data_IF_424963899016
#
_entry.id   IF_424963899016
#
_cell.length_a   1.000
_cell.length_b   1.000
_cell.length_c   1.000
_cell.angle_alpha   90.00
_cell.angle_beta   90.00
_cell.angle_gamma   90.00
#
_symmetry.space_group_name_H-M   'P 1'
#
loop_
_entity.id
_entity.type
_entity.pdbx_description
1 polymer ?
#
# COMPACT_ATOMS: atom_id res chain seq x y z
N UNK A 1 -1.25 3.10 14.20
CA UNK A 1 -0.35 2.99 14.48
C UNK A 1 -0.55 2.81 15.97
N UNK A 2 -0.11 3.92 16.95
CA UNK A 2 -0.22 3.42 18.55
C UNK A 2 -1.65 3.07 19.31
N UNK A 3 -2.54 3.54 18.52
CA UNK A 3 -3.80 3.16 18.85
C UNK A 3 -4.23 1.52 18.63
N UNK A 4 -3.83 0.94 17.62
CA UNK A 4 -3.56 -0.90 17.36
C UNK A 4 -2.94 -1.24 17.99
N UNK A 5 -1.64 -0.72 18.36
CA UNK A 5 -0.52 -1.32 19.40
C UNK A 5 -0.77 -1.43 20.64
N UNK A 6 -2.27 -0.44 21.11
CA UNK A 6 -1.89 -0.95 22.79
C UNK A 6 -3.33 -1.95 22.67
N UNK A 7 -4.05 -2.36 21.34
CA UNK A 7 -5.26 -2.96 21.56
C UNK A 7 -6.47 -2.31 21.35
N UNK A 8 -6.52 -0.97 21.23
CA UNK A 8 -7.96 -0.06 20.62
C UNK A 8 -8.08 -0.36 19.57
N UNK A 9 -8.59 -1.01 18.95
CA UNK A 9 -8.57 -1.57 17.29
C UNK A 9 -9.77 -0.29 16.40
N UNK A 10 -11.18 -0.08 17.49
CA UNK A 10 -12.25 0.57 16.57
C UNK A 10 -11.55 2.22 16.84
N UNK A 11 -10.60 2.64 17.85
CA UNK A 11 -9.43 4.01 17.44
C UNK A 11 -8.58 3.72 16.01
N UNK A 12 -7.89 2.96 16.26
CA UNK A 12 -7.44 2.30 15.44
C UNK A 12 -8.22 2.62 13.83
N UNK A 13 -9.76 2.10 13.69
CA UNK A 13 -10.34 2.82 12.24
C UNK A 13 -10.63 3.84 12.56
N UNK A 14 -11.11 4.34 13.51
CA UNK A 14 -11.28 5.82 13.20
C UNK A 14 -9.89 6.30 12.98
N UNK A 15 -8.60 6.37 12.87
CA UNK A 15 -7.94 6.90 12.52
C UNK A 15 -7.14 6.78 11.21
N UNK A 16 -7.23 5.61 10.90
CA UNK A 16 -7.56 5.04 9.58
C UNK A 16 -8.60 5.61 8.26
N UNK A 17 -10.28 5.84 9.29
CA UNK A 17 -10.96 6.52 8.34
C UNK A 17 -10.36 8.28 8.00
N UNK A 18 -10.39 8.82 9.04
CA UNK A 18 -9.83 10.02 8.87
C UNK A 18 -8.42 10.46 8.61
N UNK A 19 -7.11 9.62 8.14
CA UNK A 19 -6.84 9.54 7.35
C UNK A 19 -6.94 9.63 5.91
N UNK A 20 -8.10 8.55 5.27
CA UNK A 20 -8.55 8.32 3.92
C UNK A 20 -9.07 9.47 3.40
N UNK A 21 -10.25 10.19 4.72
CA UNK A 21 -10.98 11.71 4.58
C UNK A 21 -9.44 12.68 4.17
N UNK A 22 -8.55 12.74 4.33
CA UNK A 22 -7.30 13.69 4.76
C UNK A 22 -6.20 13.87 2.95
N UNK A 23 -6.35 12.45 3.08
CA UNK A 23 -5.77 12.10 1.48
C UNK A 23 -6.86 12.41 0.59
N UNK A 24 -8.17 12.15 0.53
CA UNK A 24 -9.14 12.59 -0.54
C UNK A 24 -9.46 13.83 -0.59
N UNK A 25 -9.03 14.93 0.40
CA UNK A 25 -9.01 16.40 0.63
C UNK A 25 -8.00 16.88 -0.51
N UNK A 26 -6.31 16.01 0.27
CA UNK A 26 -5.10 16.63 -0.49
C UNK A 26 -5.33 16.42 -1.95
N UNK A 27 -5.85 15.12 -1.93
CA UNK A 27 -6.04 14.79 -3.87
C UNK A 27 -7.18 16.14 -4.68
N UNK A 28 -7.96 16.09 -3.95
CA UNK A 28 -9.40 17.41 -4.46
C UNK A 28 -8.17 18.65 -4.13
N UNK A 29 -7.28 19.12 -3.54
CA UNK A 29 -6.90 20.36 -3.49
C UNK A 29 -5.82 20.26 -4.43
N UNK A 30 -4.97 19.32 -4.49
CA UNK A 30 -3.88 19.08 -5.33
C UNK A 30 -4.33 19.35 -6.92
N UNK A 31 -5.76 18.62 -7.42
CA UNK A 31 -6.37 18.53 -8.75
C UNK A 31 -7.12 19.65 -8.83
N UNK A 32 -7.40 20.38 -7.89
CA UNK A 32 -7.38 22.49 -8.19
C UNK A 32 -6.45 23.34 -8.52
N UNK A 33 -5.43 23.01 -7.65
CA UNK A 33 -4.10 23.57 -7.46
C UNK A 33 -2.88 23.23 -8.66
N UNK A 34 -1.66 23.75 -8.60
CA UNK A 34 -0.43 23.01 -9.45
C UNK A 34 0.10 21.70 -8.48
N UNK A 35 0.18 20.52 -9.23
CA UNK A 35 0.53 18.98 -8.41
C UNK A 35 2.28 19.69 -8.39
N UNK A 36 2.96 19.49 -6.99
CA UNK A 36 4.49 19.60 -6.53
C UNK A 36 4.87 18.02 -7.59
N UNK A 37 5.92 17.96 -7.21
CA UNK A 37 6.79 16.76 -7.33
C UNK A 37 7.09 16.26 -5.62
N UNK A 38 7.43 17.78 -4.38
CA UNK A 38 7.68 17.36 -3.74
C UNK A 38 6.56 16.98 -3.00
N UNK A 39 5.09 17.24 -3.32
CA UNK A 39 4.39 16.26 -2.78
C UNK A 39 3.83 15.09 -3.15
N UNK A 40 4.21 14.95 -4.41
CA UNK A 40 4.12 13.48 -4.78
C UNK A 40 5.15 12.09 -3.68
N UNK A 41 6.14 13.04 -4.09
CA UNK A 41 7.59 11.98 -3.42
C UNK A 41 6.88 11.74 -1.86
N UNK A 42 6.85 12.93 -1.20
CA UNK A 42 6.00 12.77 0.11
C UNK A 42 4.81 11.71 0.56
N UNK A 43 3.92 12.10 -0.77
CA UNK A 43 2.83 11.31 -0.61
C UNK A 43 3.13 9.41 -0.67
N UNK A 44 3.79 8.91 -1.44
CA UNK A 44 4.23 7.42 -1.97
C UNK A 44 5.40 7.41 -0.33
N UNK A 45 6.32 8.34 0.01
CA UNK A 45 6.86 7.74 1.54
C UNK A 45 6.03 7.72 2.54
N UNK A 46 5.75 8.21 2.91
CA UNK A 46 4.28 8.21 3.89
C UNK A 46 3.00 7.25 3.62
N UNK A 47 3.14 6.70 2.50
CA UNK A 47 2.12 5.15 2.16
C UNK A 47 2.79 3.92 2.22
N UNK A 48 3.63 4.11 2.19
CA UNK A 48 4.80 2.84 2.30
C UNK A 48 4.70 2.53 3.79
N UNK A 49 4.94 3.74 4.59
CA UNK A 49 5.25 3.84 5.96
C UNK A 49 4.25 3.62 6.33
N UNK A 50 3.30 3.59 6.37
CA UNK A 50 1.57 3.73 6.47
C UNK A 50 1.25 2.21 6.41
N UNK A 51 1.61 1.55 5.57
CA UNK A 51 1.22 0.28 5.39
C UNK A 51 2.35 -0.69 5.98
N UNK A 52 3.21 0.09 6.83
CA UNK A 52 4.13 -1.21 7.35
C UNK A 52 3.66 -0.76 8.79
N UNK A 53 3.39 0.47 8.74
CA UNK A 53 2.80 0.35 10.54
C UNK A 53 1.82 -0.06 11.51
N UNK A 54 0.77 -0.49 10.28
CA UNK A 54 -0.52 -0.82 10.70
C UNK A 54 -0.11 -2.56 10.68
N UNK A 55 0.54 -3.64 9.89
CA UNK A 55 0.81 -4.97 10.51
C UNK A 55 1.23 -5.01 11.76
N UNK A 56 2.86 -3.75 12.07
CA UNK A 56 3.29 -3.92 13.05
C UNK A 56 2.25 -3.78 14.58
N UNK A 57 1.54 -2.47 14.46
CA UNK A 57 0.83 -2.53 15.45
C UNK A 57 0.26 -3.87 15.79
N UNK A 58 -0.38 -4.08 15.29
CA UNK A 58 -0.59 -5.94 15.20
C UNK A 58 0.00 -6.23 15.97
N UNK A 59 0.94 -6.81 15.50
CA UNK A 59 2.26 -7.83 16.14
C UNK A 59 2.63 -7.07 17.22
N UNK A 60 2.68 -6.04 17.71
CA UNK A 60 2.72 -5.83 18.82
C UNK A 60 1.77 -6.05 19.80
N UNK A 61 0.45 -5.53 19.16
CA UNK A 61 -1.06 -6.14 20.19
C UNK A 61 -1.33 -7.67 20.73
N UNK A 62 -0.52 -8.49 19.84
CA UNK A 62 -0.23 -9.57 20.22
C UNK A 62 1.11 -10.58 19.52
N UNK A 63 1.97 -10.36 20.25
CA UNK A 63 3.32 -10.89 19.15
C UNK A 63 3.25 -12.27 19.17
N UNK A 64 2.35 -12.86 20.08
CA UNK A 64 2.56 -14.58 20.05
C UNK A 64 1.55 -14.96 18.50
N UNK A 65 0.27 -14.35 18.36
CA UNK A 65 -0.77 -14.87 17.02
C UNK A 65 -0.24 -13.43 16.16
N UNK A 66 0.49 -12.59 16.27
CA UNK A 66 0.31 -11.65 15.01
C UNK A 66 1.76 -10.89 14.32
N UNK A 67 2.80 -11.70 15.41
CA UNK A 67 4.20 -11.46 15.14
C UNK A 67 4.87 -11.98 13.18
N UNK A 68 4.08 -12.97 13.25
CA UNK A 68 5.14 -13.75 11.90
C UNK A 68 4.19 -13.30 11.04
N UNK A 69 2.27 -13.26 10.86
CA UNK A 69 1.99 -12.91 9.84
C UNK A 69 1.83 -11.82 9.26
N UNK A 70 2.22 -10.70 10.39
CA UNK A 70 2.49 -9.90 10.20
C UNK A 70 3.78 -8.98 9.51
N UNK A 71 5.12 -9.57 10.02
CA UNK A 71 6.04 -9.93 9.43
C UNK A 71 6.50 -10.00 7.52
N UNK A 72 5.28 -11.12 7.42
CA UNK A 72 5.12 -11.59 6.29
C UNK A 72 4.35 -10.99 5.20
N UNK A 73 3.23 -10.04 5.82
CA UNK A 73 2.26 -9.14 5.29
C UNK A 73 3.79 -7.81 4.80
N UNK A 74 4.48 -7.16 5.73
CA UNK A 74 5.42 -6.09 5.73
C UNK A 74 6.39 -6.63 4.53
N UNK A 75 6.76 -7.74 4.37
CA UNK A 75 7.56 -8.29 3.25
C UNK A 75 7.11 -8.21 2.01
N UNK A 76 5.84 -8.31 1.98
CA UNK A 76 4.87 -8.58 0.97
C UNK A 76 4.73 -7.22 0.58
N UNK A 77 4.64 -5.95 0.88
CA UNK A 77 4.67 -4.46 0.29
C UNK A 77 5.86 -4.35 0.37
N UNK A 78 6.79 -4.66 1.21
CA UNK A 78 8.28 -4.32 0.13
C UNK A 78 8.26 -5.09 -1.24
N UNK A 79 8.04 -5.99 -1.78
CA UNK A 79 7.82 -6.71 -2.76
C UNK A 79 7.08 -6.08 -3.58
N UNK A 80 5.68 -5.74 -3.50
CA UNK A 80 4.94 -4.84 -4.28
C UNK A 80 5.15 -3.11 -4.44
N UNK A 81 5.77 -2.51 -3.13
CA UNK A 81 6.55 -1.30 -3.53
C UNK A 81 7.76 -1.35 -4.14
N UNK A 82 8.48 -2.03 -4.04
CA UNK A 82 10.18 -1.79 -4.75
C UNK A 82 9.75 -2.41 -6.29
N UNK A 83 8.96 -3.41 -6.43
CA UNK A 83 8.77 -3.61 -7.85
C UNK A 83 7.69 -2.69 -8.92
N UNK A 84 6.97 -1.65 -7.67
CA UNK A 84 5.95 -0.68 -8.74
C UNK A 84 7.13 0.65 -9.21
N UNK A 85 8.48 0.65 -8.08
CA UNK A 85 8.85 2.00 -8.27
C UNK A 85 10.22 1.69 -8.85
N UNK A 86 10.68 0.46 -9.15
CA UNK A 86 11.44 0.34 -9.90
C UNK A 86 11.36 -0.04 -11.66
N UNK A 87 9.66 -0.48 -11.58
CA UNK A 87 9.61 -0.21 -12.50
C UNK A 87 8.95 1.22 -13.70
N UNK A 88 8.22 2.26 -12.05
CA UNK A 88 8.54 3.68 -12.85
C UNK A 88 9.76 4.23 -13.17
N UNK A 89 10.49 4.09 -12.65
CA UNK A 89 11.82 4.58 -12.88
C UNK A 89 12.55 4.36 -14.22
N UNK A 90 12.19 3.01 -14.04
CA UNK A 90 12.95 2.31 -15.41
C UNK A 90 12.05 2.81 -17.00
N UNK A 91 11.01 3.11 -16.65
CA UNK A 91 10.06 3.33 -17.59
C UNK A 91 10.34 5.06 -18.13
N UNK A 92 10.59 5.68 -17.35
CA UNK A 92 10.63 7.05 -17.38
C UNK A 92 12.41 7.51 -17.84
N UNK A 93 13.44 6.36 -17.73
CA UNK A 93 14.49 6.77 -18.65
C UNK A 93 14.35 6.07 -19.51
N UNK A 94 13.73 5.10 -20.18
CA UNK A 94 13.21 4.45 -21.74
C UNK A 94 12.43 5.67 -22.36
N UNK A 95 11.88 6.58 -21.79
CA UNK A 95 10.93 7.55 -22.51
C UNK A 95 9.44 7.35 -22.76
N UNK A 96 9.15 5.78 -21.55
CA UNK A 96 8.28 5.18 -21.84
C UNK A 96 6.65 5.91 -21.02
N UNK A 97 7.38 7.54 -20.62
CA UNK A 97 6.28 8.07 -19.54
C UNK A 97 4.48 8.15 -20.03
N UNK A 98 3.78 8.18 -18.73
CA UNK A 98 2.11 8.62 -19.27
C UNK A 98 1.91 9.33 -20.15
N UNK A 99 2.75 10.52 -20.19
CA UNK A 99 2.73 11.60 -21.20
C UNK A 99 2.57 10.72 -22.30
N UNK A 100 3.28 9.91 -23.16
CA UNK A 100 3.60 10.07 -24.70
C UNK A 100 2.67 8.71 -25.10
N UNK A 101 1.91 7.89 -24.18
CA UNK A 101 1.22 7.17 -24.44
C UNK A 101 -0.07 7.55 -23.86
N UNK A 102 -1.17 8.23 -23.64
CA UNK A 102 -2.34 8.54 -23.14
C UNK A 102 -2.83 7.53 -21.58
N UNK A 103 -3.97 7.50 -21.66
CA UNK A 103 -4.36 6.63 -20.52
C UNK A 103 -4.05 5.41 -20.78
N UNK A 104 -3.46 4.39 -22.34
CA UNK A 104 -2.94 3.51 -21.88
C UNK A 104 -1.40 2.89 -20.85
N UNK A 105 -0.60 3.35 -20.33
CA UNK A 105 0.39 3.78 -19.68
C UNK A 105 0.12 3.14 -18.30
N UNK A 106 -1.15 3.53 -17.48
CA UNK A 106 -1.44 3.30 -16.34
C UNK A 106 -2.15 1.56 -16.19
N UNK A 107 -2.44 1.23 -17.13
CA UNK A 107 -2.51 0.20 -17.27
C UNK A 107 -1.56 -1.23 -17.05
N UNK A 108 -0.61 -0.75 -17.06
CA UNK A 108 0.60 -1.53 -16.98
C UNK A 108 1.11 -1.72 -15.85
N UNK A 109 0.77 -0.57 -14.65
CA UNK A 109 0.76 -0.86 -14.00
C UNK A 109 0.07 -1.24 -12.26
N UNK A 110 -1.11 -1.47 -13.05
CA UNK A 110 -2.60 -2.34 -12.47
C UNK A 110 -1.75 -3.43 -11.35
N UNK A 111 -2.14 -3.28 -10.11
CA UNK A 111 -1.77 -4.91 -9.80
C UNK A 111 -3.40 -5.90 -9.11
N UNK A 112 -3.72 -6.84 -8.47
CA UNK A 112 -4.76 -7.18 -7.68
C UNK A 112 -4.47 -6.25 -6.62
N UNK A 113 -3.11 -5.84 -5.89
CA UNK A 113 -3.59 -5.33 -4.33
C UNK A 113 -3.45 -3.92 -4.51
N UNK A 114 -3.85 -2.54 -4.92
CA UNK A 114 -3.49 -1.23 -4.82
C UNK A 114 -4.29 -0.44 -3.57
N UNK A 115 -3.97 0.45 -3.46
CA UNK A 115 -4.12 1.87 -2.24
C UNK A 115 -5.52 0.64 -1.26
N UNK A 116 -6.63 1.25 -2.10
CA UNK A 116 -7.98 1.04 -2.05
C UNK A 116 -7.96 -0.28 -1.09
N UNK A 117 -7.57 -1.39 -2.10
CA UNK A 117 -7.99 -2.65 -1.16
C UNK A 117 -7.04 -3.31 0.41
N UNK A 118 -5.68 -2.16 -0.01
CA UNK A 118 -4.93 -2.30 1.65
C UNK A 118 -5.71 -2.34 2.49
N UNK A 119 -6.69 -0.34 2.34
CA UNK A 119 -6.96 0.01 3.16
C UNK A 119 -8.86 -0.66 3.71
N UNK A 120 -9.15 -1.48 2.63
CA UNK A 120 -10.22 -2.14 2.68
C UNK A 120 -9.84 -3.62 3.56
N UNK A 121 -8.30 -4.01 3.48
CA UNK A 121 -7.81 -5.27 4.51
C UNK A 121 -8.00 -4.35 5.45
N UNK A 122 -7.18 -3.15 5.71
CA UNK A 122 -6.89 -2.95 7.17
C UNK A 122 -8.60 -2.62 7.83
N UNK A 123 -9.30 -1.81 7.17
CA UNK A 123 -10.34 -1.89 7.79
C UNK A 123 -11.32 -3.22 8.57
N UNK A 124 -11.16 -4.50 7.64
CA UNK A 124 -11.58 -4.94 8.27
C UNK A 124 -10.25 -6.12 9.03
N UNK A 125 -9.06 -5.76 9.33
CA UNK A 125 -8.37 -6.52 10.23
C UNK A 125 -8.63 -5.50 11.15
N UNK A 126 -8.92 -3.95 11.53
CA UNK A 126 -9.58 -3.46 12.72
C UNK A 126 -10.79 -4.27 13.09
N UNK A 127 -11.80 -4.31 12.37
CA UNK A 127 -13.56 -4.91 12.68
C UNK A 127 -13.30 -5.89 13.26
N UNK A 128 -12.24 -6.72 13.36
CA UNK A 128 -12.10 -8.28 13.05
C UNK A 128 -10.30 -8.44 13.60
N UNK A 129 -10.14 -8.09 14.56
CA UNK A 129 -8.82 -8.00 15.34
C UNK A 129 -8.52 -9.77 14.67
N UNK A 130 -9.00 -11.03 15.88
CA UNK A 130 -8.54 -11.90 16.11
C UNK A 130 -8.83 -12.68 14.70
N UNK A 131 -9.00 -12.07 13.04
CA UNK A 131 -8.92 -12.94 11.90
C UNK A 131 -7.58 -12.58 11.56
N UNK A 132 -7.00 -11.29 12.13
CA UNK A 132 -5.91 -10.79 11.82
C UNK A 132 -4.72 -11.37 11.11
N UNK A 133 -4.22 -12.86 11.24
CA UNK A 133 -3.54 -13.58 11.17
C UNK A 133 -4.01 -14.06 9.78
N UNK A 134 -5.16 -14.46 9.34
CA UNK A 134 -5.96 -15.17 8.43
C UNK A 134 -5.59 -14.35 7.69
N UNK A 135 -5.90 -12.94 7.49
CA UNK A 135 -6.52 -11.77 6.80
C UNK A 135 -4.96 -11.48 6.24
N UNK A 136 -3.83 -11.58 7.00
CA UNK A 136 -2.72 -11.03 6.58
C UNK A 136 -1.71 -12.00 5.56
N UNK A 137 -1.95 -13.07 6.06
CA UNK A 137 -1.59 -14.37 4.86
C UNK A 137 -2.25 -14.06 4.11
N UNK A 138 -3.57 -14.32 3.47
CA UNK A 138 -4.38 -13.96 2.13
C UNK A 138 -3.86 -12.60 1.71
N UNK A 139 -3.59 -12.00 2.14
CA UNK A 139 -3.53 -10.30 1.61
C UNK A 139 -2.10 -10.25 1.31
N UNK A 140 -0.49 -11.07 1.91
CA UNK A 140 0.39 -11.02 2.01
C UNK A 140 0.43 -11.80 0.42
N UNK A 141 0.28 -13.18 0.28
CA UNK A 141 -0.25 -14.38 -0.80
C UNK A 141 -0.57 -12.96 -2.63
N UNK A 142 -1.38 -12.36 -2.00
CA UNK A 142 -2.40 -11.37 -3.33
C UNK A 142 -1.15 -10.27 -3.58
N UNK A 143 -0.26 -10.29 -2.42
CA UNK A 143 0.55 -9.24 -2.79
C UNK A 143 1.88 -9.96 -3.51
N UNK A 144 2.79 -11.18 -3.03
CA UNK A 144 3.07 -11.57 -3.58
C UNK A 144 2.96 -11.59 -4.97
N UNK A 145 1.75 -12.14 -5.55
CA UNK A 145 1.36 -12.33 -6.47
C UNK A 145 1.23 -11.21 -8.16
N UNK A 146 0.72 -10.24 -6.95
CA UNK A 146 1.09 -8.88 -8.05
C UNK A 146 2.76 -8.57 -8.17
N UNK A 147 3.46 -8.66 -6.83
CA UNK A 147 4.46 -8.62 -7.40
C UNK A 147 5.36 -9.16 -8.59
N UNK A 148 5.13 -10.72 -8.44
CA UNK A 148 5.49 -11.62 -9.69
C UNK A 148 4.83 -10.92 -10.85
N UNK A 149 3.58 -10.99 -11.02
CA UNK A 149 3.04 -10.32 -11.91
C UNK A 149 3.77 -8.92 -12.90
N UNK A 150 4.25 -8.07 -11.67
CA UNK A 150 4.92 -6.64 -12.02
C UNK A 150 6.19 -7.41 -12.54
N UNK A 151 7.41 -7.97 -12.00
CA UNK A 151 8.40 -8.14 -12.41
C UNK A 151 8.49 -8.79 -13.81
N UNK A 152 7.66 -10.18 -14.01
CA UNK A 152 7.17 -10.61 -15.59
C UNK A 152 6.90 -9.38 -16.35
N UNK A 153 6.10 -8.66 -15.87
CA UNK A 153 5.34 -7.40 -16.94
C UNK A 153 7.14 -6.83 -17.39
N UNK A 154 7.41 -6.37 -16.41
CA UNK A 154 8.81 -5.31 -16.42
C UNK A 154 9.49 -6.13 -17.41
N UNK A 155 10.16 -7.07 -17.35
CA UNK A 155 10.90 -8.33 -17.81
C UNK A 155 10.50 -8.02 -19.22
N UNK A 156 9.17 -8.18 -19.32
CA UNK A 156 9.03 -8.74 -21.04
C UNK A 156 9.15 -6.89 -21.95
N UNK A 157 8.46 -5.60 -21.32
CA UNK A 157 8.04 -4.64 -21.68
C UNK A 157 9.74 -3.93 -21.50
N UNK A 158 10.51 -4.03 -20.69
CA UNK A 158 11.69 -2.79 -20.36
C UNK A 158 12.63 -3.69 -21.34
#
# INVERSE_FOLDING_TARGET
>A
FGAIALGWFWLGLLFLALNRLADGLDGAVARATVMTERGGFLDIAFDFLFYALVPLGFAIADPAQNALPACILICSFVGTGSSFLAFAITAEKQGLSTQAQGKKSFYYLEGLTEGTETIACFVLMCAFPSWFPVLALIYAALCFITTGMRIHRGWTTL
#
